data_IF_287550932387
#
_entry.id   IF_287550932387
#
_cell.length_a   1.000
_cell.length_b   1.000
_cell.length_c   1.000
_cell.angle_alpha   90.00
_cell.angle_beta   90.00
_cell.angle_gamma   90.00
#
_symmetry.space_group_name_H-M   'P 1'
#
loop_
_entity.id
_entity.type
_entity.pdbx_description
1 polymer ?
#
# COMPACT_ATOMS: atom_id res chain seq x y z
N UNK A 1 29.45 -10.33 25.26
CA UNK A 1 27.97 -9.49 24.98
C UNK A 1 27.43 -10.92 25.00
N UNK A 2 26.43 -11.40 25.88
CA UNK A 2 25.81 -12.45 25.12
C UNK A 2 24.30 -11.49 24.89
N UNK A 3 24.08 -11.76 23.50
CA UNK A 3 22.83 -11.45 23.13
C UNK A 3 21.93 -11.81 23.48
N UNK A 4 20.85 -10.55 24.45
CA UNK A 4 19.74 -11.06 24.83
C UNK A 4 18.62 -11.43 23.46
N UNK A 5 18.81 -12.86 23.64
CA UNK A 5 17.47 -13.60 22.68
C UNK A 5 15.92 -13.05 23.16
N UNK A 6 15.34 -12.57 22.56
CA UNK A 6 13.82 -12.29 23.23
C UNK A 6 13.31 -13.46 23.49
N UNK A 7 12.85 -13.46 24.90
CA UNK A 7 11.91 -14.58 25.34
C UNK A 7 10.97 -15.32 24.42
N UNK A 8 10.06 -14.93 23.63
CA UNK A 8 9.49 -15.21 22.77
C UNK A 8 10.39 -16.00 21.96
N UNK A 9 11.30 -15.64 21.47
CA UNK A 9 11.89 -16.71 20.36
C UNK A 9 12.67 -17.76 20.94
N UNK A 10 13.05 -17.93 22.28
CA UNK A 10 13.09 -18.60 23.45
C UNK A 10 12.04 -19.83 23.53
N UNK A 11 10.76 -19.21 23.18
CA UNK A 11 9.62 -20.16 23.74
C UNK A 11 8.74 -20.95 22.08
N UNK A 12 9.60 -20.44 21.01
CA UNK A 12 9.08 -20.38 20.05
C UNK A 12 9.80 -22.16 20.02
N UNK A 13 8.66 -23.37 20.25
CA UNK A 13 9.10 -24.60 20.09
C UNK A 13 8.16 -25.09 18.35
N UNK A 14 8.02 -23.97 17.59
CA UNK A 14 6.93 -24.63 16.39
C UNK A 14 5.55 -24.40 16.66
N UNK A 15 5.34 -24.55 17.42
CA UNK A 15 3.51 -24.76 17.93
C UNK A 15 3.17 -23.45 17.89
N UNK A 16 3.68 -22.46 18.67
CA UNK A 16 3.15 -20.58 18.94
C UNK A 16 3.04 -20.18 17.39
N UNK A 17 1.54 -19.81 17.37
CA UNK A 17 1.83 -19.71 15.97
C UNK A 17 1.77 -17.64 16.08
N UNK A 18 3.23 -17.27 15.83
CA UNK A 18 3.69 -16.20 15.57
C UNK A 18 3.31 -14.75 14.42
N UNK A 19 1.67 -15.52 13.78
CA UNK A 19 1.61 -15.18 12.75
C UNK A 19 0.49 -14.17 13.53
N UNK A 20 0.31 -12.92 13.09
CA UNK A 20 -0.31 -11.89 12.87
C UNK A 20 0.31 -10.39 14.39
N UNK A 21 1.67 -11.18 14.25
CA UNK A 21 2.81 -10.05 15.15
C UNK A 21 3.56 -9.77 14.48
N UNK A 22 4.11 -10.52 14.09
CA UNK A 22 5.78 -10.15 13.34
C UNK A 22 5.35 -10.17 11.26
N UNK A 23 4.86 -11.21 10.70
CA UNK A 23 4.26 -11.06 9.69
C UNK A 23 3.43 -11.26 9.27
N UNK A 24 2.87 -10.66 7.80
CA UNK A 24 1.26 -10.27 7.68
C UNK A 24 1.23 -10.96 6.63
N UNK A 25 0.70 -12.57 6.41
CA UNK A 25 0.57 -13.09 5.50
C UNK A 25 -0.88 -13.37 4.95
N UNK A 26 -1.81 -12.21 3.83
CA UNK A 26 -2.95 -12.59 3.27
C UNK A 26 -3.64 -13.54 2.94
N UNK A 27 -4.49 -14.40 3.89
CA UNK A 27 -5.67 -15.58 3.93
C UNK A 27 -6.20 -15.68 3.38
N UNK A 28 -6.76 -14.56 2.65
CA UNK A 28 -7.88 -14.40 1.44
C UNK A 28 -7.77 -13.80 0.67
N UNK A 29 -8.29 -13.78 -0.74
CA UNK A 29 -8.60 -13.15 -1.90
C UNK A 29 -8.82 -11.85 -1.31
N UNK A 30 -9.43 -11.63 -0.96
CA UNK A 30 -9.73 -10.21 -0.27
C UNK A 30 -8.80 -9.38 -0.08
N UNK A 31 -7.90 -9.94 1.35
CA UNK A 31 -7.45 -9.46 2.14
C UNK A 31 -5.43 -9.05 0.85
N UNK A 32 -5.76 -10.15 0.17
CA UNK A 32 -4.53 -10.48 -0.90
C UNK A 32 -4.93 -8.78 -1.83
N UNK A 33 -6.00 -8.97 -2.38
CA UNK A 33 -5.95 -7.38 -3.28
C UNK A 33 -5.88 -6.05 -2.25
N UNK A 34 -6.45 -6.06 -1.20
CA UNK A 34 -6.20 -4.88 -0.46
C UNK A 34 -4.87 -4.58 0.07
N UNK A 35 -4.19 -5.73 0.18
CA UNK A 35 -2.57 -5.65 0.31
C UNK A 35 -1.85 -5.01 -0.70
N UNK A 36 -2.18 -5.53 -2.06
CA UNK A 36 -1.25 -4.72 -3.33
C UNK A 36 -1.97 -3.69 -2.94
N UNK A 37 -3.11 -3.43 -3.11
CA UNK A 37 -3.27 -1.25 -3.12
C UNK A 37 -2.56 -0.84 -1.88
N UNK A 38 -2.50 -1.15 -0.77
CA UNK A 38 -1.77 -0.46 0.08
C UNK A 38 -0.31 -0.39 -0.03
N UNK A 39 0.48 -1.73 -0.32
CA UNK A 39 1.34 -1.82 -0.26
C UNK A 39 2.16 -0.82 -1.97
N UNK A 40 1.34 -1.02 -3.66
CA UNK A 40 1.82 0.07 -4.18
C UNK A 40 1.73 1.22 -3.27
N UNK A 41 0.68 2.24 -2.86
CA UNK A 41 0.53 3.49 -2.50
C UNK A 41 2.18 3.57 -1.42
N UNK A 42 2.18 2.36 -0.45
CA UNK A 42 3.92 2.80 0.19
C UNK A 42 4.75 2.71 -0.84
N UNK A 43 4.67 1.78 -1.88
CA UNK A 43 5.90 1.96 -2.88
C UNK A 43 6.11 2.99 -3.63
N UNK A 44 4.88 4.02 -3.92
CA UNK A 44 4.81 5.16 -4.31
C UNK A 44 5.71 6.20 -3.44
N UNK A 45 4.87 6.54 -2.83
CA UNK A 45 6.13 7.24 -1.22
C UNK A 45 7.15 7.14 -1.41
N UNK A 46 7.77 5.82 -1.22
CA UNK A 46 8.68 5.04 -0.49
C UNK A 46 9.68 5.47 -1.89
N UNK A 47 9.60 4.98 -2.68
CA UNK A 47 9.81 5.07 -3.96
C UNK A 47 10.46 7.03 -4.15
N UNK A 48 9.57 7.46 -4.57
CA UNK A 48 9.67 8.96 -4.58
C UNK A 48 10.61 9.80 -3.50
N UNK A 49 10.41 9.26 -2.05
CA UNK A 49 11.04 9.56 -1.28
C UNK A 49 13.22 8.87 -1.48
N UNK A 50 13.02 7.50 -2.34
CA UNK A 50 14.49 7.14 -2.22
C UNK A 50 15.00 7.99 -3.62
N UNK A 51 14.04 8.52 -4.37
CA UNK A 51 15.00 9.31 -6.06
C UNK A 51 14.96 10.39 -5.64
N UNK A 52 14.39 11.33 -4.59
CA UNK A 52 14.53 12.62 -4.14
C UNK A 52 15.06 12.86 -2.54
N UNK A 53 16.00 12.27 -2.42
CA UNK A 53 16.81 12.61 -1.20
C UNK A 53 16.30 13.83 -0.44
N UNK A 54 16.63 14.96 -1.32
CA UNK A 54 16.27 16.15 -0.50
C UNK A 54 14.86 16.63 0.56
N UNK A 55 13.92 15.73 -0.42
CA UNK A 55 12.37 15.81 0.13
C UNK A 55 12.47 14.53 0.84
N UNK A 56 13.22 13.71 1.04
CA UNK A 56 12.79 12.14 1.71
C UNK A 56 11.96 12.34 2.98
N UNK A 57 12.51 13.06 4.11
CA UNK A 57 11.23 13.41 5.52
C UNK A 57 10.20 14.19 4.93
N UNK A 58 10.03 15.20 4.32
CA UNK A 58 8.74 15.44 4.25
C UNK A 58 7.75 14.47 3.35
N UNK A 59 8.09 13.76 2.33
CA UNK A 59 8.32 12.87 1.46
C UNK A 59 7.26 11.41 2.04
N UNK A 60 8.50 10.88 3.16
CA UNK A 60 7.70 9.96 3.63
C UNK A 60 6.76 10.05 4.36
N UNK A 61 6.68 11.45 5.47
CA UNK A 61 5.97 12.03 6.15
C UNK A 61 4.36 12.39 5.80
N UNK A 62 4.37 12.93 4.39
CA UNK A 62 3.36 12.96 3.60
C UNK A 62 2.54 11.19 3.56
N UNK A 63 3.28 10.28 3.04
CA UNK A 63 2.25 9.02 2.86
C UNK A 63 2.47 8.48 3.91
N UNK A 64 2.93 8.70 5.38
CA UNK A 64 2.61 7.98 6.52
C UNK A 64 1.26 8.59 6.85
N UNK A 65 1.18 10.07 6.68
CA UNK A 65 -0.64 11.15 7.07
C UNK A 65 -1.27 10.79 6.16
N UNK A 66 -1.18 10.09 5.02
CA UNK A 66 -1.96 9.74 4.25
C UNK A 66 -2.60 7.97 4.42
N UNK A 67 -1.38 7.76 4.99
CA UNK A 67 -1.81 5.92 5.10
C UNK A 67 -2.38 5.51 6.78
N UNK A 68 -2.45 6.82 7.25
CA UNK A 68 -3.14 6.46 8.70
C UNK A 68 -4.22 7.39 8.56
N UNK A 69 -4.49 8.43 7.71
CA UNK A 69 -5.47 8.85 7.49
C UNK A 69 -6.99 8.34 7.01
N UNK A 70 -6.38 7.51 6.04
CA UNK A 70 -7.03 6.23 5.17
C UNK A 70 -7.60 5.14 5.87
N UNK A 71 -6.52 4.48 6.98
CA UNK A 71 -6.96 3.52 7.48
C UNK A 71 -7.87 4.09 8.93
N UNK A 72 -7.79 4.98 9.19
CA UNK A 72 -8.57 5.90 10.16
C UNK A 72 -10.29 5.89 9.84
N UNK A 73 -10.30 6.75 8.63
CA UNK A 73 -11.44 6.58 7.66
C UNK A 73 -12.18 4.99 7.49
N UNK A 74 -10.98 3.83 7.14
CA UNK A 74 -12.09 2.76 6.82
C UNK A 74 -12.47 2.22 8.07
N UNK A 75 -11.81 2.76 9.30
CA UNK A 75 -12.20 1.97 10.53
C UNK A 75 -13.43 3.03 11.07
N UNK A 76 -13.85 4.14 10.88
CA UNK A 76 -14.51 4.99 11.06
C UNK A 76 -15.76 4.05 10.24
N UNK A 77 -15.64 4.51 9.02
CA UNK A 77 -16.61 3.77 7.88
C UNK A 77 -17.36 2.78 7.95
N UNK A 78 -16.27 1.72 8.87
CA UNK A 78 -16.79 0.13 9.02
C UNK A 78 -17.03 -0.21 10.01
N UNK A 79 -16.40 0.79 11.22
CA UNK A 79 -16.44 0.37 12.49
C UNK A 79 -17.37 0.95 13.79
N UNK A 80 -17.79 2.05 13.50
CA UNK A 80 -18.25 3.64 14.37
C UNK A 80 -19.56 3.14 13.94
N UNK A 81 -20.23 3.54 15.23
CA UNK A 81 -22.09 3.08 14.85
C UNK A 81 -22.37 4.30 14.17
N UNK A 82 -21.88 5.77 14.52
CA UNK A 82 -21.76 7.15 13.70
C UNK A 82 -21.80 7.39 12.06
N UNK A 83 -21.19 6.55 11.83
CA UNK A 83 -20.80 6.40 10.14
C UNK A 83 -20.73 4.85 10.03
N UNK A 84 -21.51 4.18 10.37
CA UNK A 84 -21.51 2.17 9.55
C UNK A 84 -21.97 2.29 8.10
N UNK A 85 -21.43 2.40 7.45
CA UNK A 85 -21.63 2.34 6.15
C UNK A 85 -22.86 1.02 5.48
N UNK A 86 -21.92 -0.09 5.69
CA UNK A 86 -22.74 -1.20 5.75
C UNK A 86 -24.33 -1.15 6.34
N UNK A 87 -24.57 -0.70 7.17
CA UNK A 87 -25.89 -0.64 8.23
C UNK A 87 -26.68 0.61 7.57
N UNK A 88 -25.83 1.16 6.89
CA UNK A 88 -27.06 2.31 6.07
C UNK A 88 -27.05 1.95 4.46
N UNK A 89 -26.47 1.11 4.11
CA UNK A 89 -26.80 0.03 2.90
C UNK A 89 -27.57 -0.79 3.24
N UNK A 90 -28.06 -1.32 4.01
CA UNK A 90 -28.83 -3.07 4.29
C UNK A 90 -30.25 -1.87 4.84
N UNK A 91 -30.39 -0.78 5.65
CA UNK A 91 -31.57 -0.48 5.80
C UNK A 91 -32.23 0.60 4.80
N UNK A 92 -31.01 1.17 3.79
CA UNK A 92 -32.15 2.01 2.91
C UNK A 92 -31.92 1.37 1.75
N UNK A 93 -31.22 0.82 1.31
CA UNK A 93 -31.40 0.22 0.03
C UNK A 93 -30.99 -1.42 0.00
N UNK A 94 -31.81 -1.66 1.36
CA UNK A 94 -32.47 -3.17 1.19
C UNK A 94 -31.05 -4.34 1.10
N UNK A 95 -30.00 -4.23 0.81
CA UNK A 95 -28.55 -4.69 0.89
C UNK A 95 -28.92 -5.94 1.80
N UNK A 96 -28.47 -7.65 1.62
CA UNK A 96 -28.01 -8.39 2.07
C UNK A 96 -26.22 -7.38 3.78
N UNK A 97 -26.33 -8.11 4.80
CA UNK A 97 -25.23 -7.69 5.47
C UNK A 97 -24.02 -8.09 4.81
N UNK A 98 -23.93 -9.02 4.06
CA UNK A 98 -22.66 -9.85 3.09
C UNK A 98 -22.82 -8.69 1.95
N UNK A 99 -23.77 -8.47 1.47
CA UNK A 99 -22.93 -7.71 0.15
C UNK A 99 -23.21 -5.98 0.72
N UNK A 100 -23.51 -5.56 1.45
CA UNK A 100 -22.94 -4.08 1.99
C UNK A 100 -21.52 -4.16 2.37
N UNK A 101 -21.46 -5.27 3.32
CA UNK A 101 -19.71 -4.87 3.46
C UNK A 101 -18.88 -5.14 2.42
N UNK A 102 -19.31 -6.36 1.53
CA UNK A 102 -18.61 -6.21 0.04
C UNK A 102 -18.52 -5.01 -0.28
N UNK A 103 -19.86 -4.49 -0.88
CA UNK A 103 -19.85 -3.15 -1.65
C UNK A 103 -19.10 -2.11 -0.97
N UNK A 104 -18.53 -2.02 0.70
CA UNK A 104 -18.20 -0.51 0.86
C UNK A 104 -16.92 -0.89 0.88
N UNK A 105 -15.92 -2.16 1.34
CA UNK A 105 -14.77 -2.68 0.74
C UNK A 105 -14.62 -2.62 -0.79
N UNK A 106 -15.36 -3.04 -1.90
CA UNK A 106 -14.73 -2.52 -3.08
C UNK A 106 -14.92 -1.41 -3.05
N UNK A 107 -15.95 -0.29 -2.94
CA UNK A 107 -15.82 1.02 -3.06
C UNK A 107 -14.80 1.72 -2.37
N UNK A 108 -14.39 1.44 -1.39
CA UNK A 108 -12.92 1.65 -0.89
C UNK A 108 -12.09 1.25 -1.37
N UNK A 109 -11.63 0.16 -1.57
CA UNK A 109 -10.86 0.10 -2.22
C UNK A 109 -10.69 0.51 -4.10
N UNK A 110 -11.55 0.25 -4.53
CA UNK A 110 -11.85 1.37 -6.00
C UNK A 110 -11.35 2.83 -6.23
N UNK A 111 -11.96 3.12 -5.12
CA UNK A 111 -11.49 4.65 -4.91
C UNK A 111 -9.87 5.00 -4.76
N UNK A 112 -9.39 3.93 -3.87
CA UNK A 112 -8.03 4.34 -3.54
C UNK A 112 -7.28 3.88 -4.79
N UNK A 113 -7.53 2.72 -5.74
CA UNK A 113 -6.99 2.28 -6.57
C UNK A 113 -7.02 3.20 -8.04
N UNK A 114 -8.02 3.91 -7.89
CA UNK A 114 -8.01 5.00 -9.27
C UNK A 114 -7.43 6.19 -8.79
N UNK A 115 -7.57 6.87 -6.97
CA UNK A 115 -6.29 7.85 -7.02
C UNK A 115 -4.71 7.42 -7.14
N UNK A 116 -4.44 6.47 -6.86
CA UNK A 116 -3.05 5.71 -7.39
C UNK A 116 -2.75 5.95 -8.42
N UNK A 117 -3.34 5.38 -9.50
CA UNK A 117 -3.37 5.36 -11.19
C UNK A 117 -3.70 6.83 -11.53
N UNK A 118 -4.11 7.67 -11.05
CA UNK A 118 -3.95 9.00 -10.96
C UNK A 118 -2.82 9.69 -10.98
N UNK A 119 -2.18 9.31 -9.44
CA UNK A 119 -0.62 9.95 -9.19
C UNK A 119 -0.14 9.26 -10.15
N UNK A 120 -0.17 8.01 -10.64
CA UNK A 120 1.03 7.39 -11.57
C UNK A 120 1.27 7.80 -12.62
N UNK A 121 -0.17 8.59 -13.22
CA UNK A 121 0.12 8.96 -14.55
C UNK A 121 0.48 9.89 -14.62
N UNK A 122 0.16 10.91 -13.35
CA UNK A 122 0.52 12.24 -12.97
C UNK A 122 2.25 12.55 -13.09
N UNK A 123 2.69 11.44 -12.19
CA UNK A 123 4.07 11.37 -12.51
C UNK A 123 4.31 10.78 -13.43
N UNK A 124 4.02 10.10 -14.74
CA UNK A 124 4.52 9.50 -16.03
C UNK A 124 4.58 10.36 -16.87
N UNK A 125 3.79 11.47 -16.74
CA UNK A 125 3.67 12.91 -16.99
C UNK A 125 4.80 13.70 -17.30
N UNK A 126 4.87 13.98 -16.05
CA UNK A 126 6.16 14.95 -15.32
C UNK A 126 7.20 14.24 -15.77
N UNK A 127 7.40 12.93 -15.52
CA UNK A 127 8.93 12.26 -15.75
C UNK A 127 8.68 12.44 -17.67
N UNK A 128 8.34 11.71 -18.57
CA UNK A 128 8.13 12.34 -20.27
C UNK A 128 8.52 13.64 -19.93
N UNK A 129 7.63 14.48 -19.40
CA UNK A 129 8.30 16.11 -20.41
C UNK A 129 9.40 16.44 -19.69
N UNK A 130 10.21 16.21 -18.65
CA UNK A 130 11.36 16.39 -18.40
C UNK A 130 12.87 15.37 -18.76
N UNK A 131 12.03 14.31 -19.09
CA UNK A 131 13.29 12.98 -20.10
C UNK A 131 13.75 13.54 -20.99
N UNK A 132 12.89 14.18 -21.90
CA UNK A 132 13.51 15.16 -22.86
C UNK A 132 13.54 13.92 -24.27
N UNK A 133 13.77 14.59 -25.45
CA UNK A 133 14.55 13.62 -26.75
C UNK A 133 15.66 12.51 -26.56
N UNK A 134 16.09 13.04 -25.34
CA UNK A 134 17.56 12.45 -24.89
C UNK A 134 17.84 11.03 -25.19
N UNK A 135 18.05 10.51 -26.61
CA UNK A 135 18.27 8.58 -26.83
C UNK A 135 19.09 8.74 -25.55
N UNK A 136 18.97 7.80 -24.93
CA UNK A 136 19.60 6.95 -23.93
C UNK A 136 19.81 5.62 -24.79
N UNK A 137 20.59 6.06 -26.00
CA UNK A 137 21.60 4.94 -26.30
C UNK A 137 21.71 4.34 -25.82
N UNK A 138 21.14 2.69 -25.10
CA UNK A 138 20.91 1.82 -24.17
C UNK A 138 23.06 1.78 -23.91
N UNK A 139 23.30 2.40 -22.71
CA UNK A 139 24.62 2.05 -22.31
C UNK A 139 24.94 0.88 -22.82
N UNK A 140 25.98 0.67 -24.00
CA UNK A 140 26.81 -0.73 -24.49
C UNK A 140 26.50 -1.43 -22.70
N UNK A 141 26.06 -2.48 -22.34
CA UNK A 141 25.91 -2.88 -21.74
C UNK A 141 27.55 -3.74 -21.41
N UNK A 142 28.23 -3.83 -20.51
CA UNK A 142 29.76 -3.81 -20.62
C UNK A 142 30.24 -4.76 -21.08
N UNK A 143 29.21 -5.98 -21.42
CA UNK A 143 29.67 -6.91 -22.40
C UNK A 143 29.53 -6.34 -24.29
N UNK A 144 28.89 -5.32 -24.06
CA UNK A 144 28.69 -4.65 -25.93
C UNK A 144 30.24 -3.67 -25.78
N UNK A 145 30.12 -3.05 -25.07
CA UNK A 145 31.53 -2.11 -24.60
C UNK A 145 33.03 -2.85 -25.12
N UNK A 146 33.11 -4.30 -25.20
CA UNK A 146 34.44 -4.82 -25.34
C UNK A 146 34.48 -5.80 -26.70
N UNK A 147 33.68 -5.36 -27.89
CA UNK A 147 33.60 -6.66 -28.65
C UNK A 147 33.92 -5.57 -30.11
N UNK A 148 34.33 -3.80 -30.25
CA UNK A 148 34.82 -3.04 -30.84
C UNK A 148 36.65 -3.48 -30.45
#
# INVERSE_FOLDING_TARGET
MSRRRDPVQRRDDGDVELHDVVEWEPRTVVDRAVFVVYSAFAGYYLGLARFNRRYAGPVVLKGLAIAVSLHALYNVLVSTEALHAPGYLVDVFGFSSVAAVFTVVVAYNGVLTVLLLYKLSQYRAVYRATRGDDPIGSELTEFERDVE
#
